data_IF_581262814541
#
_entry.id   IF_581262814541
#
_cell.length_a   1.000
_cell.length_b   1.000
_cell.length_c   1.000
_cell.angle_alpha   90.00
_cell.angle_beta   90.00
_cell.angle_gamma   90.00
#
_symmetry.space_group_name_H-M   'P 1'
#
loop_
_entity.id
_entity.type
_entity.pdbx_description
1 polymer ?
#
# COMPACT_ATOMS: atom_id res chain seq x y z
N UNK A 1 -2.53 -15.86 -7.33
CA UNK A 1 -2.82 -15.38 -8.45
C UNK A 1 -1.41 -14.48 -9.24
N UNK A 2 -0.72 -14.69 -10.31
CA UNK A 2 0.26 -14.65 -11.09
C UNK A 2 0.64 -13.06 -11.13
N UNK A 3 1.89 -12.37 -10.49
CA UNK A 3 1.78 -11.00 -10.69
C UNK A 3 1.82 -10.37 -12.35
N UNK A 4 1.58 -9.24 -12.70
CA UNK A 4 0.95 -8.62 -13.82
C UNK A 4 2.57 -7.85 -14.42
N UNK A 5 3.56 -8.32 -13.99
CA UNK A 5 5.03 -7.72 -14.42
C UNK A 5 5.48 -9.14 -13.56
N UNK A 6 7.02 -9.35 -14.76
CA UNK A 6 7.65 -10.12 -14.62
C UNK A 6 9.02 -9.64 -13.01
N UNK A 7 8.79 -10.92 -11.98
CA UNK A 7 9.49 -10.25 -10.85
C UNK A 7 11.23 -10.65 -11.35
N UNK A 8 11.48 -11.17 -12.34
CA UNK A 8 12.89 -11.54 -12.22
C UNK A 8 13.43 -10.03 -12.51
N UNK A 9 12.90 -9.08 -13.38
CA UNK A 9 14.05 -7.77 -13.32
C UNK A 9 14.27 -6.89 -12.07
N UNK A 10 13.89 -7.70 -11.33
CA UNK A 10 13.71 -7.00 -9.73
C UNK A 10 15.00 -7.65 -8.89
N UNK A 11 15.44 -8.64 -9.35
CA UNK A 11 17.00 -9.03 -8.84
C UNK A 11 17.87 -9.38 -10.06
N UNK A 12 18.01 -8.90 -10.82
CA UNK A 12 19.09 -9.17 -12.08
C UNK A 12 20.81 -8.28 -12.43
N UNK A 13 21.98 -9.33 -12.14
CA UNK A 13 23.29 -8.28 -11.83
C UNK A 13 23.39 -7.27 -13.04
N UNK A 14 22.56 -7.34 -14.30
CA UNK A 14 22.80 -7.05 -15.29
C UNK A 14 21.82 -5.32 -15.65
N UNK A 15 20.73 -5.73 -14.65
CA UNK A 15 19.91 -4.50 -14.43
C UNK A 15 19.72 -3.78 -13.15
N UNK A 16 19.79 -1.87 -13.30
CA UNK A 16 19.56 -1.59 -12.22
C UNK A 16 17.79 -1.94 -11.15
N UNK A 17 18.22 -2.76 -10.22
CA UNK A 17 17.11 -3.05 -9.43
C UNK A 17 16.15 -1.93 -9.20
N UNK A 18 16.90 -1.68 -8.34
CA UNK A 18 16.39 0.23 -7.63
C UNK A 18 15.26 0.76 -8.36
N UNK A 19 15.71 0.92 -10.19
CA UNK A 19 14.94 1.90 -10.97
C UNK A 19 13.89 0.95 -11.20
N UNK A 20 14.19 -0.62 -11.88
CA UNK A 20 12.56 -1.53 -12.00
C UNK A 20 11.91 -1.70 -10.83
N UNK A 21 12.07 -1.38 -9.50
CA UNK A 21 11.57 -1.23 -7.88
C UNK A 21 10.57 0.21 -8.52
N UNK A 22 11.12 0.83 -8.66
CA UNK A 22 10.17 2.26 -8.54
C UNK A 22 9.53 2.32 -10.09
N UNK A 23 9.98 1.98 -11.22
CA UNK A 23 9.09 1.86 -12.01
C UNK A 23 8.28 1.10 -12.14
N UNK A 24 7.87 -0.25 -11.52
CA UNK A 24 6.93 -1.36 -10.81
C UNK A 24 6.14 -0.18 -9.99
N UNK A 25 6.63 0.23 -9.10
CA UNK A 25 5.05 1.14 -8.00
C UNK A 25 4.60 2.62 -8.82
N UNK A 26 5.44 3.08 -9.71
CA UNK A 26 5.28 4.16 -10.22
C UNK A 26 3.16 4.47 -10.71
N UNK A 27 3.13 3.07 -11.21
CA UNK A 27 1.63 3.02 -11.42
C UNK A 27 0.92 3.12 -10.31
N UNK A 28 1.17 3.22 -8.69
CA UNK A 28 0.35 2.46 -7.85
C UNK A 28 0.20 4.10 -7.10
N UNK A 29 1.10 5.10 -7.64
CA UNK A 29 1.11 6.58 -7.24
C UNK A 29 -0.59 7.44 -8.00
N UNK A 30 -1.17 7.90 -6.64
CA UNK A 30 -2.02 8.78 -7.17
C UNK A 30 -1.65 9.81 -8.28
N UNK A 31 -2.96 9.74 -9.46
CA UNK A 31 -2.83 10.45 -10.48
C UNK A 31 -2.49 12.01 -10.74
N UNK A 32 -3.01 12.65 -9.49
CA UNK A 32 -2.75 14.01 -8.86
C UNK A 32 -1.55 14.43 -8.03
N UNK A 33 -1.10 13.27 -7.77
CA UNK A 33 0.37 13.66 -6.92
C UNK A 33 1.32 14.19 -7.08
N UNK A 34 1.67 15.53 -6.46
CA UNK A 34 3.01 16.51 -7.20
C UNK A 34 4.26 15.70 -7.12
N UNK A 35 4.31 16.36 -8.50
CA UNK A 35 5.91 16.02 -9.31
C UNK A 35 6.96 15.78 -8.18
N UNK A 36 6.91 16.90 -7.55
CA UNK A 36 8.39 16.22 -5.66
C UNK A 36 7.89 15.54 -4.94
N UNK A 37 6.63 15.33 -4.84
CA UNK A 37 6.42 13.86 -4.10
C UNK A 37 5.80 12.55 -4.62
N UNK A 38 5.94 12.83 -5.76
CA UNK A 38 6.17 11.79 -6.84
C UNK A 38 7.27 11.16 -6.68
N UNK A 39 8.80 12.14 -7.19
CA UNK A 39 9.47 11.16 -7.30
C UNK A 39 10.33 11.03 -6.30
N UNK A 40 10.05 12.05 -4.87
CA UNK A 40 10.56 11.87 -3.89
C UNK A 40 9.89 9.80 -3.06
N UNK A 41 8.62 9.63 -3.48
CA UNK A 41 8.34 8.37 -2.95
C UNK A 41 8.76 7.33 -4.15
N UNK A 42 9.35 7.65 -5.73
CA UNK A 42 9.96 6.87 -6.28
C UNK A 42 11.63 6.74 -5.47
N UNK A 43 11.71 7.74 -5.36
CA UNK A 43 13.22 7.57 -4.83
C UNK A 43 13.90 6.73 -3.32
N UNK A 44 12.62 6.56 -2.62
CA UNK A 44 12.78 5.86 -1.48
C UNK A 44 13.05 4.44 -2.29
N UNK A 45 12.47 4.28 -3.34
CA UNK A 45 12.21 2.74 -3.27
C UNK A 45 13.20 2.40 -4.56
N UNK A 46 13.95 3.55 -5.36
CA UNK A 46 14.99 3.11 -5.96
C UNK A 46 16.48 2.71 -4.64
N UNK A 47 16.29 3.18 -3.27
CA UNK A 47 17.19 3.50 -2.24
C UNK A 47 17.22 1.88 -1.97
N UNK A 48 16.26 0.77 -2.27
CA UNK A 48 16.28 -0.33 -1.73
C UNK A 48 17.32 -1.39 -2.00
N UNK A 49 17.97 -2.18 -0.55
CA UNK A 49 18.57 -3.11 -1.11
C UNK A 49 18.16 -4.60 -1.94
N UNK A 50 19.10 -4.68 -2.91
CA UNK A 50 19.13 -5.54 -4.02
C UNK A 50 18.30 -7.45 -3.79
N UNK A 51 17.48 -6.92 -4.28
CA UNK A 51 16.44 -7.88 -3.41
C UNK A 51 15.45 -8.28 -2.42
N UNK A 52 15.46 -6.96 -1.91
CA UNK A 52 14.97 -6.71 -0.62
C UNK A 52 13.28 -6.80 -1.15
N UNK A 53 13.39 -5.70 -1.86
CA UNK A 53 11.75 -5.30 -2.78
C UNK A 53 10.76 -6.64 -2.82
N UNK A 54 11.86 -7.77 -4.25
CA UNK A 54 11.60 -9.19 -4.60
C UNK A 54 10.93 -10.14 -3.28
N UNK A 55 11.85 -9.75 -2.27
CA UNK A 55 11.60 -11.22 -0.93
C UNK A 55 10.20 -10.50 -0.22
N UNK A 56 9.86 -9.21 -0.40
CA UNK A 56 8.50 -8.37 0.29
C UNK A 56 7.32 -9.20 -0.41
N UNK A 57 7.79 -8.63 -2.09
CA UNK A 57 6.79 -9.39 -2.90
C UNK A 57 6.46 -10.85 -2.91
N UNK A 58 7.18 -11.88 -2.12
CA UNK A 58 7.21 -12.85 -2.13
C UNK A 58 6.59 -13.74 -1.33
N UNK A 59 7.20 -13.30 0.07
CA UNK A 59 5.86 -13.13 1.14
C UNK A 59 4.32 -12.22 0.72
N UNK A 60 4.33 -11.37 0.62
CA UNK A 60 2.95 -10.74 0.25
C UNK A 60 1.56 -11.61 -0.39
N UNK A 61 2.89 -12.57 -1.85
CA UNK A 61 1.98 -12.91 -2.99
C UNK A 61 1.77 -14.31 -2.95
N UNK A 62 3.10 -15.06 -2.32
CA UNK A 62 3.24 -16.59 -2.28
C UNK A 62 2.79 -17.18 -0.66
N UNK A 63 3.20 -16.38 0.36
CA UNK A 63 3.23 -16.83 1.43
C UNK A 63 2.14 -16.79 2.38
N UNK A 64 1.96 -14.95 2.47
CA UNK A 64 1.05 -14.56 3.44
C UNK A 64 -0.40 -14.21 3.09
N UNK A 65 -0.67 -15.83 2.91
CA UNK A 65 -2.21 -15.84 2.76
C UNK A 65 -2.74 -15.77 4.17
N UNK A 66 -3.22 -14.73 4.61
CA UNK A 66 -4.15 -13.99 6.46
C UNK A 66 -5.22 -14.30 6.27
N UNK A 67 -5.96 -14.73 5.14
CA UNK A 67 -7.41 -14.28 5.47
C UNK A 67 -8.23 -15.19 6.09
N UNK A 68 -7.92 -16.38 6.33
CA UNK A 68 -8.20 -17.61 7.62
C UNK A 68 -7.92 -16.73 9.37
N UNK A 69 -7.00 -15.52 9.20
CA UNK A 69 -6.18 -15.06 10.34
C UNK A 69 -7.30 -13.89 10.74
N UNK A 70 -7.63 -13.21 9.81
CA UNK A 70 -8.40 -11.58 9.65
C UNK A 70 -9.81 -12.00 11.11
N UNK A 71 -10.64 -12.67 10.67
CA UNK A 71 -10.99 -12.93 11.55
C UNK A 71 -11.00 -13.27 13.11
N UNK A 72 -9.94 -13.32 13.55
CA UNK A 72 -9.44 -13.37 14.67
C UNK A 72 -9.06 -11.66 15.35
N UNK A 73 -9.12 -10.43 14.40
CA UNK A 73 -8.84 -9.51 15.18
C UNK A 73 -10.15 -9.28 15.68
N UNK A 74 -9.79 -8.62 17.13
CA UNK A 74 -10.42 -7.83 18.12
C UNK A 74 -10.24 -6.86 18.54
N UNK A 75 -11.09 -5.95 18.05
CA UNK A 75 -11.68 -4.19 17.62
C UNK A 75 -12.01 -4.06 18.89
N UNK A 76 -12.38 -4.25 19.82
CA UNK A 76 -12.94 -4.19 21.77
C UNK A 76 -11.15 -4.00 21.78
N UNK A 77 -10.62 -4.75 21.72
CA UNK A 77 -9.00 -4.74 22.36
C UNK A 77 -8.04 -3.73 21.76
N UNK A 78 -8.50 -3.32 20.46
CA UNK A 78 -7.53 -2.98 19.28
C UNK A 78 -8.75 -2.42 18.19
N UNK A 79 -8.98 -0.78 18.53
CA UNK A 79 -9.72 -0.30 17.36
C UNK A 79 -8.94 -0.34 15.83
N UNK A 80 -9.54 -0.58 14.97
CA UNK A 80 -9.15 -1.04 13.47
C UNK A 80 -9.55 -0.28 12.51
N UNK A 81 -8.55 0.66 12.44
CA UNK A 81 -9.31 1.69 10.71
C UNK A 81 -8.54 1.48 9.73
N UNK A 82 -9.02 1.15 8.20
CA UNK A 82 -8.62 0.93 7.40
C UNK A 82 -8.68 2.09 6.43
N UNK A 83 -7.61 3.26 5.93
CA UNK A 83 -7.54 3.60 5.11
C UNK A 83 -6.98 3.81 3.81
N UNK A 84 -8.15 3.24 2.56
CA UNK A 84 -7.67 3.12 1.45
C UNK A 84 -7.47 4.05 0.38
N UNK A 85 -6.55 4.06 -0.74
CA UNK A 85 -6.77 4.79 -1.57
C UNK A 85 -7.67 4.68 -2.38
N UNK A 86 -8.49 5.40 -3.32
CA UNK A 86 -8.74 4.87 -4.58
C UNK A 86 -8.61 5.04 -5.90
N UNK A 87 -7.08 4.94 -5.95
CA UNK A 87 -5.65 4.34 -6.75
C UNK A 87 -5.12 3.45 -6.75
N UNK A 88 -5.49 2.52 -5.64
CA UNK A 88 -4.60 1.96 -5.15
C UNK A 88 -5.31 0.60 -5.84
N UNK A 89 -4.46 0.15 -6.87
CA UNK A 89 -4.63 -1.76 -7.72
C UNK A 89 -4.14 -2.57 -7.08
N UNK A 90 -3.16 -2.25 -5.89
CA UNK A 90 -2.50 -3.51 -5.04
C UNK A 90 -3.37 -4.04 -4.03
N UNK A 91 -3.95 -2.98 -3.45
CA UNK A 91 -4.96 -3.47 -2.39
C UNK A 91 -5.96 -2.46 -2.52
N UNK A 92 -7.27 -2.87 -3.51
CA UNK A 92 -8.51 -2.00 -4.32
C UNK A 92 -9.49 -1.84 -3.23
N UNK A 93 -10.23 -0.73 -3.64
CA UNK A 93 -11.36 -0.48 -2.44
C UNK A 93 -11.95 -1.22 -2.15
N UNK A 94 -12.42 -2.02 -3.35
CA UNK A 94 -13.23 -3.25 -3.37
C UNK A 94 -12.69 -4.67 -2.25
N UNK A 95 -11.14 -4.66 -2.81
CA UNK A 95 -10.59 -5.79 -1.58
C UNK A 95 -11.14 -5.36 -0.02
N UNK A 96 -10.29 -3.46 0.35
CA UNK A 96 -10.74 -3.42 1.98
C UNK A 96 -12.13 -3.28 2.27
N UNK A 97 -13.19 -2.87 1.35
CA UNK A 97 -14.87 -3.38 1.52
C UNK A 97 -15.23 -4.59 2.36
N UNK A 98 -14.50 -5.67 1.21
CA UNK A 98 -14.61 -7.16 1.81
C UNK A 98 -13.72 -7.56 2.72
N UNK A 99 -12.73 -6.81 2.97
CA UNK A 99 -12.00 -7.17 4.34
C UNK A 99 -12.58 -6.32 5.49
N UNK A 100 -12.98 -5.15 5.44
CA UNK A 100 -13.93 -4.71 6.51
C UNK A 100 -15.37 -5.29 6.64
N UNK A 101 -15.65 -6.03 6.05
CA UNK A 101 -16.70 -6.58 6.30
C UNK A 101 -16.66 -8.39 6.95
N UNK A 102 -15.14 -8.26 6.74
CA UNK A 102 -15.03 -9.59 7.98
C UNK A 102 -14.42 -9.42 9.16
N UNK A 103 -14.28 -8.41 9.45
CA UNK A 103 -13.69 -7.74 10.71
C UNK A 103 -14.41 -7.04 11.57
N UNK A 104 -15.31 -7.54 12.37
CA UNK A 104 -16.31 -6.70 12.84
C UNK A 104 -15.91 -5.31 14.05
N UNK A 105 -16.51 -4.36 13.84
CA UNK A 105 -16.10 -3.31 14.43
C UNK A 105 -15.22 -2.42 13.77
N UNK A 106 -14.27 -2.73 12.32
CA UNK A 106 -13.52 -2.23 11.51
C UNK A 106 -14.12 -1.00 11.12
N UNK A 107 -13.36 0.01 11.18
CA UNK A 107 -13.99 1.45 10.09
C UNK A 107 -12.94 1.37 9.22
N UNK A 108 -13.66 2.07 7.67
CA UNK A 108 -13.25 1.45 6.29
C UNK A 108 -13.44 3.19 5.90
N UNK A 109 -12.26 3.99 5.65
CA UNK A 109 -12.21 5.37 4.44
C UNK A 109 -11.36 5.15 3.24
N UNK A 110 -11.97 5.33 2.58
CA UNK A 110 -11.64 5.71 1.07
C UNK A 110 -11.68 6.81 0.78
N UNK A 111 -9.82 6.77 0.32
CA UNK A 111 -9.18 8.46 -0.10
C UNK A 111 -9.47 8.95 -1.12
N UNK A 112 -9.99 9.64 -1.47
CA UNK A 112 -10.46 10.16 -2.58
C UNK A 112 -9.30 10.47 -3.51
N UNK A 113 -8.68 10.28 -4.69
CA UNK A 113 -7.40 11.21 -5.05
C UNK A 113 -6.68 10.17 -5.12
N UNK A 114 -6.20 9.39 -4.15
CA UNK A 114 -5.41 9.22 -3.11
C UNK A 114 -4.74 7.66 -4.11
N UNK A 115 -3.52 7.19 -4.34
CA UNK A 115 -2.83 5.85 -4.36
C UNK A 115 -2.34 4.82 -3.34
N UNK A 116 -1.62 4.18 -3.44
CA UNK A 116 -0.77 3.22 -2.59
C UNK A 116 -0.06 3.78 -1.65
N UNK A 117 0.22 5.11 -1.61
CA UNK A 117 1.56 5.59 -0.78
C UNK A 117 0.83 7.33 -0.15
N UNK A 118 -0.43 7.18 0.40
CA UNK A 118 -0.84 8.66 0.46
C UNK A 118 -0.18 9.24 1.50
N UNK A 119 0.43 9.10 2.20
CA UNK A 119 1.68 9.70 3.02
C UNK A 119 2.92 10.11 2.27
N UNK A 120 3.36 10.02 1.26
CA UNK A 120 4.35 10.29 0.73
C UNK A 120 4.08 11.01 -0.45
N UNK A 121 2.89 10.65 -0.91
CA UNK A 121 2.84 11.08 -2.28
C UNK A 121 1.92 12.53 -2.32
N UNK A 122 1.07 12.51 -1.23
CA UNK A 122 0.10 13.62 -1.11
C UNK A 122 0.42 13.97 0.70
N UNK A 123 1.03 14.20 1.12
CA UNK A 123 0.70 14.04 2.74
C UNK A 123 0.00 15.21 3.23
N UNK A 124 -0.33 16.62 3.09
CA UNK A 124 -1.42 17.35 3.11
C UNK A 124 -3.08 16.98 2.50
N UNK A 125 -2.84 16.23 1.84
CA UNK A 125 -4.17 15.62 1.76
C UNK A 125 -4.73 13.92 2.62
N UNK A 126 -3.51 13.45 2.80
CA UNK A 126 -3.48 12.18 3.99
C UNK A 126 -3.60 12.41 5.09
N UNK A 127 -3.12 14.07 5.57
CA UNK A 127 -3.28 14.02 7.11
C UNK A 127 -4.60 14.63 7.52
N UNK A 128 -5.64 14.96 6.33
CA UNK A 128 -6.89 15.47 6.76
C UNK A 128 -7.63 13.72 6.91
N UNK A 129 -7.28 13.11 6.60
CA UNK A 129 -7.96 11.60 6.00
C UNK A 129 -7.49 10.91 7.99
N UNK A 130 -6.09 11.20 7.69
CA UNK A 130 -5.74 10.86 9.31
C UNK A 130 -5.88 10.97 10.91
N UNK A 131 -6.05 12.61 10.92
CA UNK A 131 -6.40 13.63 11.94
C UNK A 131 -7.89 13.06 12.53
N UNK A 132 -8.72 12.92 11.69
CA UNK A 132 -10.33 12.61 12.43
C UNK A 132 -10.16 10.95 13.42
N UNK A 133 -9.48 10.25 12.49
CA UNK A 133 -9.41 9.06 13.19
C UNK A 133 -8.48 9.15 14.54
N UNK A 134 -7.08 10.02 14.47
CA UNK A 134 -6.54 10.09 15.59
C UNK A 134 -7.76 10.83 16.72
N UNK A 135 -8.29 11.85 16.39
CA UNK A 135 -9.35 12.40 17.43
C UNK A 135 -10.31 11.67 18.01
N UNK A 136 -10.61 10.39 17.19
CA UNK A 136 -11.67 9.54 17.68
C UNK A 136 -11.00 8.53 18.60
N UNK A 137 -9.70 8.47 18.67
CA UNK A 137 -9.18 7.24 19.64
C UNK A 137 -8.44 7.92 20.73
N UNK A 138 -8.35 9.58 20.63
CA UNK A 138 -7.54 10.19 21.90
C UNK A 138 -8.09 9.88 23.20
#
# INVERSE_FOLDING_TARGET
MAPYYNLEWLHRPDVHGGEVCAGIVSGLIGPHAAAADRWETLWHYMQGGPGVFKGDLHFYKAEGDLREMVSRIDTAKCPLYLLTGEFDYSCTPDDSRALAEHIPGASLSIMPGLGHFPMSEAPAEFIRHLLPVLEQIA
#
